data_IF_102689123604
#
_entry.id   IF_102689123604
#
_cell.length_a   1.000
_cell.length_b   1.000
_cell.length_c   1.000
_cell.angle_alpha   90.00
_cell.angle_beta   90.00
_cell.angle_gamma   90.00
#
_symmetry.space_group_name_H-M   'P 1'
#
loop_
_entity.id
_entity.type
_entity.pdbx_description
1 polymer ?
#
# COMPACT_ATOMS: atom_id res chain seq x y z
N UNK A 1 -47.63 -14.98 20.53
CA UNK A 1 -45.89 -14.30 20.35
C UNK A 1 -45.56 -15.32 19.45
N UNK A 2 -45.00 -14.77 18.20
CA UNK A 2 -44.32 -15.77 17.36
C UNK A 2 -42.57 -15.40 18.14
N UNK A 3 -41.86 -16.45 18.40
CA UNK A 3 -40.31 -16.69 17.87
C UNK A 3 -40.18 -16.73 17.02
N UNK A 4 -39.99 -15.88 16.26
CA UNK A 4 -38.98 -15.42 14.95
C UNK A 4 -37.35 -16.11 15.32
N UNK A 5 -37.36 -17.51 15.15
CA UNK A 5 -36.07 -18.43 14.94
C UNK A 5 -34.86 -18.07 13.25
N UNK A 6 -34.07 -17.01 13.60
CA UNK A 6 -32.81 -16.84 12.80
C UNK A 6 -31.92 -17.63 12.50
N UNK A 7 -32.37 -18.78 11.65
CA UNK A 7 -31.21 -19.49 10.95
C UNK A 7 -30.20 -18.77 10.24
N UNK A 8 -29.20 -18.66 11.24
CA UNK A 8 -28.05 -18.63 10.43
C UNK A 8 -27.21 -19.57 9.67
N UNK A 9 -27.18 -19.61 8.36
CA UNK A 9 -26.58 -20.83 7.44
C UNK A 9 -24.75 -20.33 7.07
N UNK A 10 -24.32 -20.19 8.36
CA UNK A 10 -22.57 -20.10 7.73
C UNK A 10 -22.32 -20.90 6.74
N UNK A 11 -21.81 -20.41 5.49
CA UNK A 11 -21.22 -21.31 4.73
C UNK A 11 -19.92 -21.82 5.05
N UNK A 12 -19.83 -22.68 5.47
CA UNK A 12 -18.84 -23.40 6.18
C UNK A 12 -17.72 -23.71 5.09
N UNK A 13 -18.14 -23.54 3.68
CA UNK A 13 -16.75 -24.07 2.71
C UNK A 13 -15.96 -22.97 2.35
N UNK A 14 -16.38 -21.69 2.56
CA UNK A 14 -14.97 -20.50 2.04
C UNK A 14 -14.49 -20.52 3.31
N UNK A 15 -14.61 -20.44 4.34
CA UNK A 15 -14.04 -20.62 5.54
C UNK A 15 -13.21 -21.87 5.88
N UNK A 16 -13.83 -23.20 5.82
CA UNK A 16 -12.79 -24.13 5.64
C UNK A 16 -11.35 -24.09 4.36
N UNK A 17 -11.91 -23.60 3.22
CA UNK A 17 -10.49 -23.52 2.44
C UNK A 17 -10.07 -22.33 3.02
N UNK A 18 -10.46 -21.14 3.93
CA UNK A 18 -9.49 -20.02 4.16
C UNK A 18 -8.60 -21.06 5.09
N UNK A 19 -8.87 -21.29 6.50
CA UNK A 19 -8.86 -22.16 7.45
C UNK A 19 -7.72 -23.31 6.50
N UNK A 20 -7.58 -24.20 6.00
CA UNK A 20 -7.07 -25.17 5.35
C UNK A 20 -6.23 -24.17 4.67
N UNK A 21 -6.32 -23.17 3.96
CA UNK A 21 -5.05 -22.39 3.30
C UNK A 21 -3.89 -21.68 4.49
N UNK A 22 -4.61 -21.09 5.88
CA UNK A 22 -3.72 -20.73 6.63
C UNK A 22 -2.94 -22.13 6.92
N UNK A 23 -3.59 -23.36 7.52
CA UNK A 23 -3.16 -24.00 8.23
C UNK A 23 -1.90 -24.85 7.42
N UNK A 24 -1.72 -25.21 6.05
CA UNK A 24 -0.74 -25.26 5.20
C UNK A 24 0.14 -24.66 5.30
N UNK A 25 0.14 -22.65 5.29
CA UNK A 25 1.07 -21.61 5.51
C UNK A 25 1.73 -21.80 6.80
N UNK A 26 0.51 -22.01 7.70
CA UNK A 26 1.13 -22.06 9.26
C UNK A 26 2.04 -23.38 9.59
N UNK A 27 1.60 -24.65 9.05
CA UNK A 27 2.69 -26.20 8.92
C UNK A 27 3.71 -25.73 8.38
N UNK A 28 3.87 -25.02 7.17
CA UNK A 28 5.30 -24.66 6.82
C UNK A 28 6.24 -23.58 7.70
N UNK A 29 5.57 -22.68 8.50
CA UNK A 29 5.92 -21.99 9.46
C UNK A 29 6.99 -23.13 10.74
N UNK A 30 5.54 -23.84 11.39
CA UNK A 30 5.99 -24.43 12.24
C UNK A 30 6.74 -25.10 11.71
N UNK A 31 7.33 -25.56 10.74
CA UNK A 31 8.50 -26.44 10.29
C UNK A 31 9.86 -25.40 10.68
N UNK A 32 9.81 -24.19 9.77
CA UNK A 32 11.06 -23.65 9.73
C UNK A 32 11.08 -22.54 11.30
N UNK A 33 10.33 -22.47 12.24
CA UNK A 33 10.18 -21.89 13.65
C UNK A 33 10.22 -22.56 14.70
N UNK A 34 10.46 -23.71 15.08
CA UNK A 34 10.71 -24.35 16.15
C UNK A 34 10.43 -24.02 17.28
N UNK A 35 10.48 -22.78 17.39
CA UNK A 35 10.13 -22.06 19.17
C UNK A 35 9.19 -21.18 18.93
N UNK A 36 8.38 -21.36 18.11
CA UNK A 36 6.97 -20.22 18.66
C UNK A 36 5.86 -20.78 19.30
N UNK A 37 5.48 -21.91 19.44
CA UNK A 37 4.37 -22.77 20.29
C UNK A 37 4.34 -22.04 21.91
N UNK A 38 5.28 -21.09 22.30
CA UNK A 38 5.25 -20.53 23.45
C UNK A 38 4.30 -19.24 23.51
N UNK A 39 4.42 -18.63 22.19
CA UNK A 39 4.37 -17.10 22.55
C UNK A 39 3.03 -16.68 22.22
N UNK A 40 2.24 -17.39 21.32
CA UNK A 40 0.83 -17.52 20.65
C UNK A 40 -0.04 -18.06 21.91
N UNK A 41 0.08 -18.49 22.96
CA UNK A 41 -0.22 -19.35 24.30
C UNK A 41 -1.07 -17.82 25.32
N UNK A 42 0.13 -16.73 25.05
CA UNK A 42 -0.08 -15.84 25.95
C UNK A 42 -1.12 -14.55 25.29
N UNK A 43 -1.20 -14.22 24.24
CA UNK A 43 -2.05 -13.13 23.88
C UNK A 43 -3.55 -13.63 24.45
N UNK A 44 -4.19 -12.99 24.68
CA UNK A 44 -5.13 -12.99 25.30
C UNK A 44 -6.28 -12.94 23.66
N UNK A 45 -7.56 -14.10 23.90
CA UNK A 45 -8.24 -13.90 22.45
C UNK A 45 -8.90 -12.76 22.44
N UNK A 46 -9.34 -12.06 23.27
CA UNK A 46 -10.16 -10.43 23.50
C UNK A 46 -8.78 -9.50 22.77
N UNK A 47 -7.66 -9.39 22.38
CA UNK A 47 -6.52 -8.82 21.99
C UNK A 47 -6.74 -8.78 20.65
N UNK A 48 -6.59 -10.14 20.05
CA UNK A 48 -6.76 -10.57 19.02
C UNK A 48 -7.67 -10.54 18.39
N UNK A 49 -8.63 -10.79 18.66
CA UNK A 49 -10.41 -10.26 17.97
C UNK A 49 -10.43 -8.45 17.97
N UNK A 50 -10.15 -7.76 18.82
CA UNK A 50 -10.06 -6.44 18.83
C UNK A 50 -8.99 -5.72 17.42
N UNK A 51 -8.02 -6.34 17.47
CA UNK A 51 -6.70 -6.23 16.17
C UNK A 51 -7.57 -6.21 15.10
N UNK A 52 -7.70 -7.87 14.93
CA UNK A 52 -8.53 -8.13 13.46
C UNK A 52 -9.66 -7.51 13.44
N UNK A 53 -11.06 -6.94 14.20
CA UNK A 53 -12.19 -6.14 14.10
C UNK A 53 -11.92 -4.60 13.55
N UNK A 54 -10.18 -3.79 14.02
CA UNK A 54 -10.04 -2.92 14.21
C UNK A 54 -8.97 -2.85 12.47
N UNK A 55 -8.37 -4.06 12.44
CA UNK A 55 -7.43 -3.84 10.71
C UNK A 55 -8.48 -3.94 9.55
N UNK A 56 -9.52 -4.86 9.59
CA UNK A 56 -10.91 -4.81 8.92
C UNK A 56 -11.68 -3.77 8.88
N UNK A 57 -12.12 -3.11 9.84
CA UNK A 57 -13.00 -1.72 9.98
C UNK A 57 -11.93 -0.42 8.97
N UNK A 58 -10.46 -0.42 9.35
CA UNK A 58 -9.83 0.35 8.50
C UNK A 58 -9.94 0.01 7.10
N UNK A 59 -9.47 -1.48 6.74
CA UNK A 59 -9.65 -1.61 4.86
C UNK A 59 -11.08 -0.93 4.39
N UNK A 60 -12.53 -1.65 5.55
CA UNK A 60 -13.41 -1.16 4.54
C UNK A 60 -13.78 0.48 4.58
N UNK A 61 -13.58 0.94 5.45
CA UNK A 61 -13.55 2.77 5.38
C UNK A 61 -12.55 2.75 4.11
N UNK A 62 -11.34 2.24 3.90
CA UNK A 62 -10.33 2.48 3.13
C UNK A 62 -11.24 2.35 1.64
N UNK A 63 -11.92 1.33 1.43
CA UNK A 63 -12.78 0.89 0.13
C UNK A 63 -13.89 2.08 0.08
N UNK A 64 -14.78 2.16 1.20
CA UNK A 64 -15.61 3.06 1.16
C UNK A 64 -14.94 5.07 0.44
N UNK A 65 -14.10 5.44 1.39
CA UNK A 65 -13.60 6.35 0.72
C UNK A 65 -12.80 6.27 -0.88
N UNK A 66 -12.05 5.33 -1.25
CA UNK A 66 -11.55 4.57 -2.53
C UNK A 66 -12.99 4.83 -3.44
N UNK A 67 -14.19 4.46 -3.07
CA UNK A 67 -15.65 3.96 -4.05
C UNK A 67 -16.14 5.35 -4.19
N UNK A 68 -16.14 6.16 -2.89
CA UNK A 68 -16.22 7.50 -3.33
C UNK A 68 -15.63 8.43 -4.33
N UNK A 69 -14.28 8.49 -3.67
CA UNK A 69 -13.71 9.32 -4.97
C UNK A 69 -13.43 8.92 -6.62
N UNK A 70 -13.93 7.42 -6.69
CA UNK A 70 -13.31 7.15 -7.81
C UNK A 70 -15.32 7.04 -8.60
N UNK A 71 -16.24 7.33 -8.17
CA UNK A 71 -18.01 6.76 -8.38
C UNK A 71 -17.35 7.81 -9.25
N UNK A 72 -17.71 9.12 -9.70
CA UNK A 72 -17.45 10.01 -10.79
C UNK A 72 -17.09 9.24 -12.10
N UNK A 73 -15.59 8.26 -11.93
CA UNK A 73 -15.04 8.22 -13.41
C UNK A 73 -14.98 6.58 -13.39
N UNK A 74 -15.59 6.01 -12.30
CA UNK A 74 -16.05 4.42 -12.76
C UNK A 74 -15.00 3.68 -12.50
N UNK A 75 -13.35 3.97 -11.82
CA UNK A 75 -12.67 3.51 -11.81
C UNK A 75 -12.63 2.37 -10.67
N UNK A 76 -13.49 2.64 -9.91
CA UNK A 76 -13.50 2.01 -8.39
C UNK A 76 -12.66 0.38 -8.44
N UNK A 77 -13.04 -0.47 -9.22
CA UNK A 77 -12.67 -1.75 -9.57
C UNK A 77 -11.05 -1.37 -9.91
N UNK A 78 -10.57 -0.98 -10.71
CA UNK A 78 -9.43 -0.66 -11.41
C UNK A 78 -8.53 0.06 -10.33
N UNK A 79 -8.78 0.83 -9.12
CA UNK A 79 -8.04 1.06 -8.66
C UNK A 79 -7.54 -0.01 -7.25
N UNK A 80 -8.86 -0.57 -6.92
CA UNK A 80 -8.55 -2.00 -6.09
C UNK A 80 -7.44 -2.68 -6.74
N UNK A 81 -7.16 -2.93 -7.71
CA UNK A 81 -6.83 -3.98 -8.83
C UNK A 81 -5.38 -3.55 -8.99
N UNK A 82 -5.24 -2.12 -9.06
CA UNK A 82 -3.88 -1.64 -8.87
C UNK A 82 -3.32 -1.89 -7.72
N UNK A 83 -3.77 -1.43 -6.09
CA UNK A 83 -4.33 -1.78 -4.90
C UNK A 83 -3.47 -3.09 -4.92
N UNK A 84 -3.72 -4.64 -5.02
CA UNK A 84 -3.75 -5.88 -5.16
C UNK A 84 -2.61 -6.01 -6.04
N UNK A 85 -2.29 -4.91 -7.04
CA UNK A 85 -0.61 -5.37 -7.96
C UNK A 85 0.50 -4.86 -6.80
N UNK A 86 0.40 -3.88 -6.83
CA UNK A 86 0.75 -3.26 -5.89
C UNK A 86 1.32 -4.28 -4.87
N UNK A 87 0.88 -4.38 -3.55
CA UNK A 87 0.60 -5.21 -2.26
C UNK A 87 1.14 -6.33 -3.04
N UNK A 88 1.59 -7.27 -3.81
CA UNK A 88 2.20 -8.27 -4.75
C UNK A 88 4.08 -8.01 -5.36
N UNK A 89 3.57 -6.77 -5.95
CA UNK A 89 5.02 -6.27 -6.46
C UNK A 89 5.90 -5.22 -5.28
N UNK A 90 5.48 -4.88 -4.64
CA UNK A 90 6.12 -4.45 -3.24
C UNK A 90 6.27 -4.90 -2.26
N UNK A 91 5.77 -6.09 -1.93
CA UNK A 91 5.27 -6.31 -0.67
C UNK A 91 4.73 -5.64 0.59
N UNK A 92 4.29 -5.08 0.33
CA UNK A 92 3.15 -4.10 0.61
C UNK A 92 2.03 -4.80 1.65
N UNK A 93 1.39 -4.59 2.78
CA UNK A 93 0.29 -5.07 3.25
C UNK A 93 -0.69 -4.63 2.41
N UNK A 94 -2.41 -5.12 2.33
CA UNK A 94 -3.37 -4.86 1.70
C UNK A 94 -3.89 -3.41 1.88
N UNK A 95 -4.17 -2.90 3.58
CA UNK A 95 -3.91 -1.82 3.99
C UNK A 95 -3.21 -0.87 3.34
N UNK A 96 -1.59 -0.94 3.84
CA UNK A 96 -0.94 0.45 3.14
C UNK A 96 -1.04 0.18 1.39
N UNK A 97 -1.33 -0.56 0.72
CA UNK A 97 -1.01 -0.58 -0.57
C UNK A 97 -2.99 0.61 -1.11
N UNK A 98 -3.91 0.11 -0.21
CA UNK A 98 -4.97 0.76 -0.80
C UNK A 98 -5.14 1.94 -0.06
N UNK A 99 -4.47 1.82 1.55
CA UNK A 99 -4.30 3.68 1.91
C UNK A 99 -3.35 4.60 0.84
N UNK A 100 -2.65 3.87 0.29
CA UNK A 100 -1.60 4.59 -0.57
C UNK A 100 -2.54 4.92 -2.00
N UNK A 101 -3.10 4.03 -2.68
CA UNK A 101 -3.63 4.24 -3.94
C UNK A 101 -4.66 5.24 -3.25
N UNK A 102 -5.30 5.47 -2.53
CA UNK A 102 -7.04 5.73 -1.94
C UNK A 102 -5.65 7.32 -1.76
N UNK A 103 -5.16 7.74 -1.51
CA UNK A 103 -4.59 9.30 -0.84
C UNK A 103 -3.71 9.57 -2.27
N UNK A 104 -3.74 8.93 -3.19
CA UNK A 104 -3.08 9.50 -3.94
C UNK A 104 -4.28 9.98 -5.18
N UNK A 105 -4.80 9.05 -4.83
CA UNK A 105 -6.33 9.28 -5.94
C UNK A 105 -6.96 10.37 -5.16
N UNK A 106 -7.16 10.67 -3.64
CA UNK A 106 -7.52 11.61 -3.79
C UNK A 106 -7.60 13.13 -4.01
N UNK A 107 -5.83 12.85 -4.33
CA UNK A 107 -5.39 13.99 -4.28
C UNK A 107 -5.25 14.29 -5.85
N UNK A 108 -5.16 13.70 -7.12
CA UNK A 108 -4.97 13.81 -8.14
C UNK A 108 -5.65 13.56 -9.40
N UNK A 109 -6.90 12.41 -8.71
CA UNK A 109 -8.81 12.35 -9.75
C UNK A 109 -9.00 13.59 -9.45
N UNK A 110 -9.58 14.96 -8.75
CA UNK A 110 -9.71 16.38 -8.98
C UNK A 110 -8.97 16.87 -10.05
N UNK A 111 -7.98 16.68 -9.96
CA UNK A 111 -6.91 17.71 -11.05
C UNK A 111 -6.97 16.68 -12.44
N UNK A 112 -8.04 15.85 -12.81
CA UNK A 112 -8.60 14.76 -14.01
C UNK A 112 -7.20 14.23 -14.71
N UNK A 113 -6.13 13.44 -13.50
CA UNK A 113 -5.39 12.34 -13.39
C UNK A 113 -6.28 11.31 -13.38
N UNK A 114 -5.98 10.89 -14.31
CA UNK A 114 -6.60 9.53 -15.10
C UNK A 114 -5.67 8.29 -14.11
N UNK A 115 -6.51 7.16 -13.99
CA UNK A 115 -6.17 5.91 -13.02
C UNK A 115 -5.03 5.37 -13.45
N UNK A 116 -4.64 5.20 -14.63
CA UNK A 116 -3.13 4.81 -15.16
C UNK A 116 -2.16 5.64 -14.88
N UNK A 117 -2.26 7.01 -14.54
CA UNK A 117 -0.98 7.67 -14.08
C UNK A 117 -1.11 8.04 -12.54
N UNK A 118 -2.02 7.71 -12.04
CA UNK A 118 -2.07 7.49 -10.23
C UNK A 118 -1.23 6.33 -10.42
N UNK A 119 -1.75 4.92 -11.22
CA UNK A 119 -0.99 3.95 -10.98
C UNK A 119 0.59 4.01 -11.10
N UNK A 120 0.79 4.81 -12.37
CA UNK A 120 2.39 4.98 -12.11
C UNK A 120 3.03 5.86 -11.51
N UNK A 121 2.12 6.86 -10.62
CA UNK A 121 2.63 7.46 -9.98
C UNK A 121 3.19 6.29 -8.21
N UNK A 122 2.23 5.85 -8.42
CA UNK A 122 2.10 5.08 -7.22
C UNK A 122 3.58 3.79 -7.29
N UNK A 123 3.49 3.50 -8.53
CA UNK A 123 4.64 2.00 -9.02
C UNK A 123 6.02 2.84 -9.25
N UNK A 124 5.66 4.26 -9.29
CA UNK A 124 7.54 4.41 -9.96
C UNK A 124 8.03 5.18 -8.71
N UNK A 125 7.13 5.66 -7.64
CA UNK A 125 7.49 6.16 -6.29
C UNK A 125 7.93 4.76 -5.45
N UNK A 126 7.17 3.94 -5.45
CA UNK A 126 7.71 2.74 -4.61
C UNK A 126 8.70 1.57 -5.11
N UNK A 127 9.17 2.05 -6.39
CA UNK A 127 10.15 1.41 -7.17
C UNK A 127 11.45 2.31 -6.87
N UNK A 128 11.60 3.65 -7.13
CA UNK A 128 12.54 4.44 -6.61
C UNK A 128 12.57 4.70 -4.73
N UNK A 129 11.72 4.44 -3.71
CA UNK A 129 11.84 4.06 -2.72
C UNK A 129 13.02 2.75 -1.91
N UNK A 130 12.27 1.84 -2.94
CA UNK A 130 12.95 0.42 -2.88
C UNK A 130 14.25 0.83 -3.35
N UNK A 131 14.82 1.02 -4.60
CA UNK A 131 15.76 1.58 -4.90
C UNK A 131 16.78 1.84 -3.82
N UNK A 132 16.13 3.41 -3.09
CA UNK A 132 17.01 3.81 -2.44
C UNK A 132 17.29 3.24 -1.38
N UNK A 133 16.69 2.27 -0.52
CA UNK A 133 16.82 1.79 0.54
C UNK A 133 15.82 2.08 1.66
N UNK A 134 14.86 2.53 1.23
CA UNK A 134 14.22 3.51 2.40
C UNK A 134 13.27 2.82 3.36
N UNK A 135 13.30 3.02 4.29
CA UNK A 135 12.85 2.33 5.24
C UNK A 135 11.21 2.66 5.04
N UNK A 136 10.08 1.39 5.92
CA UNK A 136 8.79 1.96 5.65
C UNK A 136 8.29 3.39 6.39
N UNK A 137 8.90 3.80 7.31
CA UNK A 137 8.61 5.42 7.71
C UNK A 137 8.90 6.03 6.73
N UNK A 138 9.78 6.08 6.21
CA UNK A 138 10.80 7.41 5.46
C UNK A 138 9.92 7.31 4.21
N UNK A 139 9.47 5.97 3.41
CA UNK A 139 8.59 6.11 2.27
C UNK A 139 7.59 6.25 2.30
N UNK A 140 6.52 5.94 3.58
CA UNK A 140 5.30 6.69 4.13
C UNK A 140 5.54 8.31 4.40
N UNK A 141 6.55 8.66 4.76
CA UNK A 141 6.53 10.27 4.69
C UNK A 141 7.10 10.94 3.38
N UNK A 142 8.01 10.73 2.93
CA UNK A 142 8.06 10.52 1.38
C UNK A 142 6.80 10.81 0.39
N UNK A 143 6.33 9.31 0.41
CA UNK A 143 5.16 9.52 -0.25
C UNK A 143 4.11 10.94 -0.24
N UNK A 144 3.66 10.58 1.24
CA UNK A 144 2.66 11.48 1.45
C UNK A 144 3.34 13.67 1.50
N UNK A 145 4.47 13.30 1.22
CA UNK A 145 5.32 14.68 0.90
C UNK A 145 4.92 14.55 -0.61
N UNK A 146 5.23 14.09 -1.64
CA UNK A 146 5.03 13.89 -2.95
C UNK A 146 3.63 14.03 -3.62
N UNK A 147 2.55 13.24 -3.29
CA UNK A 147 1.47 13.29 -3.19
C UNK A 147 0.51 14.58 -2.55
N UNK A 148 1.19 15.99 -1.70
CA UNK A 148 1.23 16.80 -1.32
C UNK A 148 1.44 17.84 -2.52
N UNK A 149 2.86 17.43 -2.92
CA UNK A 149 3.27 18.35 -3.61
C UNK A 149 2.62 18.37 -5.31
N UNK A 150 2.46 17.21 -5.43
CA UNK A 150 1.87 16.78 -6.87
C UNK A 150 0.08 17.68 -7.14
N UNK A 151 -0.50 17.32 -5.67
CA UNK A 151 -1.45 17.88 -5.79
C UNK A 151 -1.91 19.73 -5.38
N UNK A 152 -0.64 19.91 -5.15
CA UNK A 152 -0.53 21.53 -5.23
C UNK A 152 0.28 22.18 -6.64
N UNK A 153 0.37 21.21 -7.26
CA UNK A 153 0.82 21.57 -8.95
C UNK A 153 1.98 21.81 -9.22
N UNK A 154 2.67 21.11 -7.79
CA UNK A 154 4.49 21.21 -8.16
C UNK A 154 5.01 20.62 -6.94
N UNK A 155 6.32 20.63 -7.32
CA UNK A 155 7.54 20.22 -6.03
C UNK A 155 8.61 21.01 -5.42
N UNK A 156 8.35 21.38 -4.39
CA UNK A 156 9.05 22.81 -4.02
C UNK A 156 8.94 22.75 -2.38
N UNK A 157 9.93 24.11 -2.15
CA UNK A 157 10.39 24.01 -0.55
C UNK A 157 10.52 22.57 0.16
N UNK A 158 10.09 22.34 1.36
CA UNK A 158 9.78 21.27 2.22
C UNK A 158 9.98 19.94 1.28
N UNK A 159 8.88 19.90 0.57
CA UNK A 159 8.53 18.86 -0.26
C UNK A 159 9.67 18.17 -0.92
N UNK A 160 10.48 18.72 -1.69
CA UNK A 160 11.93 19.00 -2.43
C UNK A 160 12.76 18.57 -1.48
N UNK A 161 13.05 19.01 -0.28
CA UNK A 161 13.84 18.60 0.44
C UNK A 161 13.39 17.17 0.86
N UNK A 162 12.58 17.28 1.79
CA UNK A 162 12.18 15.63 2.12
C UNK A 162 12.18 14.65 1.20
N UNK A 163 11.77 14.93 0.16
CA UNK A 163 12.00 13.41 -0.91
C UNK A 163 13.66 13.46 -1.33
N UNK A 164 14.30 14.56 -1.75
CA UNK A 164 15.49 14.66 -1.89
C UNK A 164 16.46 13.70 -0.80
N UNK A 165 16.08 13.73 0.63
CA UNK A 165 16.93 13.27 2.11
C UNK A 165 16.59 11.95 2.30
N UNK A 166 15.10 11.62 1.53
CA UNK A 166 14.44 10.27 1.67
C UNK A 166 14.71 9.46 0.84
N UNK A 167 14.42 10.10 -0.64
CA UNK A 167 14.13 8.90 -1.70
C UNK A 167 15.08 9.64 -2.86
N UNK A 168 16.54 9.70 -2.38
CA UNK A 168 17.47 10.36 -4.00
C UNK A 168 17.27 9.92 -4.95
N UNK A 169 16.83 8.92 -5.43
CA UNK A 169 16.53 7.78 -6.73
C UNK A 169 15.83 8.83 -7.63
N UNK A 170 14.63 9.32 -7.29
CA UNK A 170 13.67 10.03 -7.70
C UNK A 170 14.48 11.49 -8.15
N UNK A 171 15.47 11.99 -8.10
CA UNK A 171 16.30 13.29 -8.54
C UNK A 171 16.95 12.74 -9.93
N UNK A 172 17.37 11.87 -10.41
CA UNK A 172 18.22 11.64 -11.31
C UNK A 172 16.79 11.85 -12.78
N UNK A 173 15.72 10.90 -12.85
CA UNK A 173 14.57 11.02 -13.24
C UNK A 173 14.03 12.19 -13.70
N UNK A 174 14.03 13.22 -12.47
CA UNK A 174 13.62 14.27 -12.18
C UNK A 174 14.45 15.30 -13.18
N UNK A 175 15.63 14.79 -12.87
CA UNK A 175 16.75 15.89 -13.53
C UNK A 175 16.90 15.44 -15.33
N UNK A 176 16.65 14.59 -15.47
CA UNK A 176 17.06 14.12 -16.98
C UNK A 176 15.30 14.49 -17.66
N UNK A 177 14.06 14.43 -16.73
CA UNK A 177 13.22 14.84 -17.97
C UNK A 177 12.86 16.37 -17.99
N UNK A 178 13.68 17.32 -16.76
CA UNK A 178 14.38 18.66 -17.58
C UNK A 178 15.28 19.18 -18.14
N UNK A 179 16.36 18.02 -18.54
CA UNK A 179 17.43 18.05 -19.03
C UNK A 179 18.42 18.99 -18.60
N UNK A 180 18.79 18.81 -17.06
CA UNK A 180 19.48 19.41 -16.33
C UNK A 180 20.59 18.47 -15.47
N UNK A 181 21.44 18.73 -14.89
CA UNK A 181 22.57 18.30 -13.59
C UNK A 181 21.74 18.18 -12.41
N UNK A 182 21.61 17.09 -11.77
CA UNK A 182 20.65 16.86 -10.56
C UNK A 182 20.99 17.91 -9.83
N UNK A 183 22.19 18.81 -10.07
CA UNK A 183 22.14 19.85 -9.11
C UNK A 183 21.52 21.19 -9.36
N UNK A 184 20.82 21.44 -10.17
CA UNK A 184 19.97 22.66 -10.23
C UNK A 184 18.40 21.80 -9.99
N UNK A 185 18.13 20.72 -9.85
CA UNK A 185 16.92 20.71 -9.35
C UNK A 185 16.29 21.42 -8.07
N UNK A 186 17.35 22.09 -7.16
CA UNK A 186 17.27 22.97 -5.72
C UNK A 186 17.11 24.11 -6.21
N UNK A 187 17.71 24.83 -7.17
CA UNK A 187 17.21 26.06 -7.25
C UNK A 187 15.53 25.86 -8.24
N UNK A 188 15.57 25.33 -9.39
CA UNK A 188 14.16 24.93 -9.81
C UNK A 188 12.85 24.41 -8.97
N UNK A 189 13.76 24.09 -8.08
CA UNK A 189 12.74 23.89 -6.61
C UNK A 189 12.19 24.95 -6.59
N UNK A 190 13.22 25.71 -5.82
CA UNK A 190 12.80 27.09 -5.19
C UNK A 190 11.95 27.85 -6.47
N UNK A 191 12.31 27.97 -7.85
CA UNK A 191 11.74 28.75 -9.03
C UNK A 191 10.27 28.25 -8.84
N UNK A 192 9.62 27.11 -8.47
CA UNK A 192 8.32 26.54 -8.85
C UNK A 192 8.17 25.39 -10.24
N UNK A 193 9.79 25.70 -10.46
CA UNK A 193 9.79 25.03 -12.07
C UNK A 193 9.66 23.33 -12.03
N UNK A 194 9.34 22.44 -10.75
CA UNK A 194 9.47 21.08 -10.79
C UNK A 194 8.08 20.92 -10.67
N UNK A 195 7.37 21.11 -11.86
CA UNK A 195 6.18 21.08 -11.63
C UNK A 195 5.40 19.62 -11.52
N UNK A 196 4.33 19.66 -11.28
CA UNK A 196 3.52 18.13 -11.13
C UNK A 196 3.45 17.37 -12.34
N UNK A 197 3.36 18.09 -13.66
CA UNK A 197 3.76 17.18 -14.78
C UNK A 197 4.99 16.40 -14.94
N UNK A 198 5.99 17.60 -14.88
CA UNK A 198 7.38 16.58 -15.04
C UNK A 198 7.75 15.67 -13.55
N UNK A 199 7.11 15.81 -12.43
CA UNK A 199 7.10 14.70 -11.91
C UNK A 199 6.56 13.64 -12.09
N UNK A 200 5.05 13.51 -12.36
CA UNK A 200 4.43 12.69 -12.86
C UNK A 200 5.32 11.90 -14.41
N UNK A 201 6.19 12.53 -15.50
CA UNK A 201 6.37 11.79 -15.96
C UNK A 201 7.64 11.42 -15.60
N UNK A 202 8.49 12.12 -15.01
CA UNK A 202 9.76 11.09 -14.36
C UNK A 202 9.44 10.00 -13.63
N UNK A 203 8.76 9.45 -12.62
CA UNK A 203 7.70 8.56 -12.20
C UNK A 203 7.01 7.18 -12.77
N UNK A 204 6.45 7.92 -14.05
CA UNK A 204 6.10 6.79 -14.93
C UNK A 204 7.40 6.29 -15.92
N UNK A 205 8.70 6.98 -16.33
CA UNK A 205 9.85 6.62 -16.74
C UNK A 205 10.67 5.17 -15.62
N UNK A 206 10.11 5.73 -14.32
CA UNK A 206 10.56 5.05 -12.93
C UNK A 206 10.13 3.85 -13.19
N UNK A 207 8.75 3.92 -13.10
CA UNK A 207 7.99 2.54 -13.14
C UNK A 207 7.92 1.53 -14.27
N UNK A 208 8.09 2.18 -15.62
CA UNK A 208 8.59 1.34 -16.89
C UNK A 208 10.24 0.45 -17.30
N UNK A 209 10.98 1.61 -16.64
CA UNK A 209 12.43 1.28 -16.56
C UNK A 209 12.97 0.51 -15.39
N UNK A 210 12.24 0.77 -14.43
CA UNK A 210 12.74 0.33 -12.72
C UNK A 210 12.53 -1.49 -12.68
N UNK A 211 11.61 -1.67 -13.46
CA UNK A 211 11.11 -3.15 -12.81
C UNK A 211 12.52 -4.35 -12.83
N UNK A 212 12.96 -4.24 -13.94
CA UNK A 212 13.81 -5.36 -13.44
C UNK A 212 14.87 -5.32 -12.75
N UNK A 213 15.25 -3.52 -12.33
CA UNK A 213 16.33 -4.14 -10.70
C UNK A 213 15.27 -3.91 -9.78
N UNK A 214 13.94 -3.82 -9.35
CA UNK A 214 13.34 -3.84 -8.54
C UNK A 214 12.99 -5.64 -8.35
N UNK A 215 12.82 -6.13 -9.24
CA UNK A 215 12.11 -7.73 -9.62
C UNK A 215 13.99 -8.49 -8.59
N UNK A 216 15.02 -8.13 -9.01
CA UNK A 216 16.23 -8.47 -8.65
C UNK A 216 16.75 -8.22 -7.27
N UNK A 217 16.22 -6.97 -6.67
CA UNK A 217 16.08 -6.67 -5.35
C UNK A 217 15.01 -7.34 -4.37
N UNK A 218 14.45 -7.61 -4.71
CA UNK A 218 13.13 -8.30 -3.78
C UNK A 218 13.56 -9.89 -4.05
N UNK A 219 13.78 -10.47 -4.89
CA UNK A 219 14.47 -12.01 -5.16
C UNK A 219 15.54 -12.24 -4.28
N UNK A 220 16.13 -11.23 -3.98
CA UNK A 220 17.43 -11.16 -2.94
C UNK A 220 17.41 -10.72 -1.68
N UNK A 221 16.05 -10.23 -1.36
CA UNK A 221 15.97 -9.62 0.39
C UNK A 221 15.46 -10.52 1.34
N UNK A 222 16.60 -10.63 2.13
CA UNK A 222 16.29 -11.94 3.11
C UNK A 222 15.48 -11.57 4.21
N UNK A 223 14.74 -10.15 4.37
CA UNK A 223 13.36 -10.01 5.14
C UNK A 223 11.97 -9.97 4.21
N UNK A 224 12.43 -10.78 3.37
CA UNK A 224 11.01 -10.80 2.38
C UNK A 224 9.69 -11.79 2.81
N UNK A 225 10.45 -13.10 3.60
CA UNK A 225 10.07 -13.89 3.87
C UNK A 225 9.53 -13.49 5.47
N UNK A 226 9.62 -12.43 6.33
CA UNK A 226 8.86 -11.69 6.99
C UNK A 226 7.77 -10.90 6.77
N UNK A 227 8.13 -9.99 5.67
CA UNK A 227 7.09 -9.18 4.95
C UNK A 227 6.16 -10.22 4.77
N UNK A 228 6.19 -11.44 3.65
CA UNK A 228 5.32 -11.98 3.90
C UNK A 228 4.19 -12.83 4.74
N UNK A 229 5.12 -12.82 6.01
CA UNK A 229 4.32 -13.21 7.24
C UNK A 229 3.47 -12.48 7.54
N UNK A 230 4.27 -11.28 7.52
CA UNK A 230 3.30 -9.81 8.45
C UNK A 230 1.63 -9.81 7.26
N UNK A 231 2.13 -9.78 6.43
CA UNK A 231 1.55 -9.20 4.98
C UNK A 231 0.04 -10.51 5.48
N UNK A 232 0.68 -12.09 5.41
CA UNK A 232 -0.36 -12.66 5.62
C UNK A 232 -1.31 -12.91 6.99
N UNK A 233 -0.26 -12.19 8.42
CA UNK A 233 -1.20 -12.10 9.23
C UNK A 233 -2.40 -11.03 9.63
N UNK A 234 -1.76 -9.89 8.62
CA UNK A 234 -2.94 -8.89 8.35
C UNK A 234 -4.17 -9.73 7.82
N UNK A 235 -3.85 -10.22 6.51
CA UNK A 235 -4.69 -10.56 5.99
C UNK A 235 -5.87 -11.44 6.60
N UNK A 236 -4.92 -12.50 7.02
CA UNK A 236 -5.65 -13.29 8.30
C UNK A 236 -6.43 -12.57 9.04
N UNK A 237 -6.27 -11.11 9.77
CA UNK A 237 -6.81 -10.84 10.97
C UNK A 237 -7.68 -9.79 10.42
N UNK A 238 -7.91 -9.68 8.75
CA UNK A 238 -8.80 -8.95 8.53
C UNK A 238 -10.18 -9.91 7.90
N UNK A 239 -9.70 -10.75 7.23
CA UNK A 239 -10.77 -11.98 7.21
C UNK A 239 -11.61 -12.70 8.10
N UNK A 240 -10.77 -12.59 9.39
CA UNK A 240 -11.47 -12.99 10.78
C UNK A 240 -12.11 -11.83 11.56
N UNK A 241 -11.57 -10.47 11.10
CA UNK A 241 -12.74 -9.02 11.58
C UNK A 241 -13.80 -9.02 11.03
N UNK A 242 -14.07 -9.76 9.34
CA UNK A 242 -15.08 -9.50 8.90
C UNK A 242 -16.06 -10.22 9.08
N UNK A 243 -15.59 -11.56 9.72
CA UNK A 243 -16.69 -12.86 10.63
C UNK A 243 -16.90 -12.20 12.03
N UNK A 244 -16.45 -11.49 12.84
CA UNK A 244 -16.51 -11.13 13.70
C UNK A 244 -17.45 -9.86 13.79
N UNK A 245 -17.39 -8.64 12.76
CA UNK A 245 -18.30 -8.00 12.72
C UNK A 245 -19.90 -7.83 13.01
N UNK A 246 -20.01 -8.93 12.35
CA UNK A 246 -21.72 -9.25 12.74
C UNK A 246 -22.22 -9.22 14.00
N UNK A 247 -21.52 -9.89 15.24
CA UNK A 247 -21.59 -10.79 16.26
C UNK A 247 -21.34 -9.41 17.08
N UNK A 248 -20.75 -8.39 16.44
CA UNK A 248 -20.44 -7.12 18.08
C UNK A 248 -21.18 -6.32 17.68
N UNK A 249 -22.25 -6.02 16.57
CA UNK A 249 -23.35 -5.03 15.94
C UNK A 249 -24.36 -5.28 16.66
N UNK A 250 -24.90 -6.77 16.90
CA UNK A 250 -26.09 -7.15 17.57
C UNK A 250 -25.75 -6.58 18.79
#
# INVERSE_FOLDING_TARGET
MAEAVVKLRVDATNANKALNGVQAKTQKLQSSLGGLKTAIGGIGLTLLARQAINTSANFEKLNVRLGLLTKANGTFAKSQQIAADAQKAFGLSATEALEGITDITARLAPLGVGVEDIKSTFFGFNTAAKLAGASAIESSNAFRQLAQALGSGRLAGDEFRSISEQIPTLLAPIADELNVPIGKLKELAAEGKLTSDVVLRALRKIETDGGASLKALIENDPTQVFKDFNNATEDLSRAFGDQLKPVVVA
#
